data_IF_843660750887
#
_entry.id   IF_843660750887
#
_cell.length_a   1.000
_cell.length_b   1.000
_cell.length_c   1.000
_cell.angle_alpha   90.00
_cell.angle_beta   90.00
_cell.angle_gamma   90.00
#
_symmetry.space_group_name_H-M   'P 1'
#
loop_
_entity.id
_entity.type
_entity.pdbx_description
1 polymer ?
#
# COMPACT_ATOMS: atom_id res chain seq x y z
N UNK A 1 -20.01 -51.81 -9.84
CA UNK A 1 -19.71 -50.52 -9.07
C UNK A 1 -18.97 -49.64 -9.40
N UNK A 2 -19.20 -48.42 -9.87
CA UNK A 2 -18.56 -47.28 -10.15
C UNK A 2 -17.56 -46.67 -9.20
N UNK A 3 -15.90 -47.38 -9.59
CA UNK A 3 -15.04 -46.68 -8.14
C UNK A 3 -14.74 -45.08 -8.76
N UNK A 4 -15.58 -44.66 -7.75
CA UNK A 4 -15.13 -42.89 -8.14
C UNK A 4 -13.94 -42.72 -6.78
N UNK A 5 -12.73 -42.85 -7.72
CA UNK A 5 -11.61 -42.03 -7.36
C UNK A 5 -11.88 -40.74 -7.03
N UNK A 6 -12.87 -40.74 -6.06
CA UNK A 6 -12.74 -39.28 -5.18
C UNK A 6 -10.88 -39.12 -5.39
N UNK A 7 -10.41 -37.69 -5.51
CA UNK A 7 -9.36 -37.22 -5.59
C UNK A 7 -9.21 -36.55 -4.28
N UNK A 8 -8.65 -37.33 -3.33
CA UNK A 8 -8.17 -37.39 -1.79
C UNK A 8 -7.68 -36.09 -2.19
N UNK A 9 -8.33 -34.84 -1.50
CA UNK A 9 -7.65 -33.73 -1.27
C UNK A 9 -6.30 -33.97 -0.31
N UNK A 10 -4.80 -34.38 -0.75
CA UNK A 10 -3.59 -34.77 0.10
C UNK A 10 -3.37 -33.54 0.42
N UNK A 11 -3.57 -33.09 1.67
CA UNK A 11 -2.57 -31.39 2.14
C UNK A 11 -1.46 -32.23 2.60
N UNK A 12 -0.45 -31.43 2.27
CA UNK A 12 1.22 -31.63 3.24
C UNK A 12 0.93 -30.31 4.04
N UNK A 13 1.74 -30.30 4.76
CA UNK A 13 2.23 -28.91 6.05
C UNK A 13 3.48 -28.28 5.02
N UNK A 14 3.53 -27.00 4.98
CA UNK A 14 4.80 -26.92 4.14
C UNK A 14 5.27 -25.18 4.60
N UNK A 15 6.74 -24.97 4.66
CA UNK A 15 6.69 -23.70 4.88
C UNK A 15 6.30 -22.53 3.58
N UNK A 16 6.13 -21.47 4.53
CA UNK A 16 6.22 -20.22 3.22
C UNK A 16 7.59 -19.52 3.24
N UNK A 17 7.55 -19.89 1.69
CA UNK A 17 9.27 -19.07 1.68
C UNK A 17 9.71 -17.84 1.78
N UNK A 18 8.75 -16.92 2.30
CA UNK A 18 8.86 -15.09 2.56
C UNK A 18 8.61 -15.14 3.46
N UNK A 19 7.63 -15.60 4.31
CA UNK A 19 7.17 -15.57 6.11
C UNK A 19 7.79 -16.79 7.34
N UNK A 20 8.45 -17.78 6.22
CA UNK A 20 8.70 -19.23 7.06
C UNK A 20 7.76 -19.65 7.65
N UNK A 21 6.39 -19.42 8.11
CA UNK A 21 5.25 -19.95 8.36
C UNK A 21 4.74 -20.95 7.80
N UNK A 22 4.47 -22.40 8.60
CA UNK A 22 3.77 -23.04 8.19
C UNK A 22 2.42 -23.33 7.57
N UNK A 23 1.99 -23.46 6.19
CA UNK A 23 0.37 -23.45 6.42
C UNK A 23 0.40 -25.03 5.59
N UNK A 24 -1.12 -25.58 4.91
CA UNK A 24 -1.39 -26.58 4.20
C UNK A 24 -1.37 -26.18 3.00
N UNK A 25 -0.66 -27.04 1.84
CA UNK A 25 -0.36 -27.37 0.88
C UNK A 25 -1.11 -28.30 -0.24
N UNK A 26 -2.04 -28.53 -1.13
CA UNK A 26 -1.98 -29.75 -1.94
C UNK A 26 -0.86 -29.93 -2.46
N UNK A 27 -0.35 -31.55 -2.39
CA UNK A 27 0.78 -32.40 -2.77
C UNK A 27 1.13 -31.96 -4.07
N UNK A 28 -0.03 -32.16 -5.19
CA UNK A 28 0.02 -31.86 -6.55
C UNK A 28 0.83 -30.24 -6.69
N UNK A 29 -0.05 -29.47 -6.21
CA UNK A 29 0.08 -27.95 -6.52
C UNK A 29 1.81 -27.90 -5.90
N UNK A 30 2.42 -28.59 -4.62
CA UNK A 30 3.70 -28.25 -4.36
C UNK A 30 4.80 -28.63 -5.27
N UNK A 31 4.50 -29.91 -5.72
CA UNK A 31 5.26 -30.56 -6.74
C UNK A 31 5.41 -29.68 -8.21
N UNK A 32 4.24 -29.34 -8.50
CA UNK A 32 4.35 -28.30 -9.69
C UNK A 32 5.21 -27.25 -9.83
N UNK A 33 4.89 -26.17 -8.16
CA UNK A 33 5.67 -24.98 -8.06
C UNK A 33 7.30 -25.50 -8.00
N UNK A 34 7.52 -26.58 -7.28
CA UNK A 34 8.83 -27.14 -7.38
C UNK A 34 9.74 -27.56 -8.71
N UNK A 35 8.89 -28.10 -9.36
CA UNK A 35 9.19 -28.65 -11.17
C UNK A 35 9.45 -27.20 -11.98
N UNK A 36 8.47 -26.28 -11.76
CA UNK A 36 8.50 -24.94 -12.05
C UNK A 36 10.02 -23.81 -11.69
N UNK A 37 10.52 -24.44 -10.21
CA UNK A 37 11.09 -23.75 -9.60
C UNK A 37 10.28 -22.28 -9.58
N UNK A 38 9.03 -22.09 -8.94
CA UNK A 38 8.22 -21.26 -8.01
C UNK A 38 8.34 -21.14 -7.17
N UNK A 39 8.26 -19.69 -6.10
CA UNK A 39 8.04 -19.58 -4.69
C UNK A 39 6.86 -20.96 -4.50
N UNK A 40 6.85 -21.12 -3.11
CA UNK A 40 5.49 -21.59 -2.06
C UNK A 40 5.61 -20.52 -0.87
N UNK A 41 4.27 -19.93 -1.43
CA UNK A 41 3.90 -19.09 -0.75
C UNK A 41 2.61 -19.16 -0.09
N UNK A 42 2.24 -18.90 0.85
CA UNK A 42 1.00 -18.36 1.80
C UNK A 42 0.27 -17.79 1.51
N UNK A 43 -1.31 -17.92 1.82
CA UNK A 43 -2.59 -17.29 1.26
C UNK A 43 -1.92 -15.66 2.19
N UNK A 44 -1.50 -15.31 3.22
CA UNK A 44 -1.63 -14.22 4.02
C UNK A 44 -0.65 -13.04 3.06
N UNK A 45 0.40 -14.02 2.79
CA UNK A 45 1.47 -13.28 1.80
C UNK A 45 1.27 -12.55 0.57
N UNK A 46 0.45 -13.33 0.01
CA UNK A 46 -0.59 -13.28 -1.46
C UNK A 46 -1.08 -11.90 -0.72
N UNK A 47 -1.85 -11.98 0.00
CA UNK A 47 -3.03 -10.75 -0.10
C UNK A 47 -1.89 -9.76 0.74
N UNK A 48 -1.45 -10.01 1.48
CA UNK A 48 -0.39 -9.11 1.91
C UNK A 48 0.36 -8.01 0.65
N UNK A 49 0.56 -8.96 -0.49
CA UNK A 49 1.81 -8.05 -1.59
C UNK A 49 0.34 -7.54 -2.59
N UNK A 50 -0.96 -8.27 -2.65
CA UNK A 50 -2.21 -7.55 -3.02
C UNK A 50 -2.31 -6.28 -2.37
N UNK A 51 -2.56 -6.32 -1.17
CA UNK A 51 -3.05 -4.78 -0.33
C UNK A 51 -2.10 -3.99 -0.34
N UNK A 52 -0.53 -4.06 -0.99
CA UNK A 52 0.46 -3.73 -1.15
C UNK A 52 0.23 -2.69 -2.87
N UNK A 53 -0.26 -2.96 -3.23
CA UNK A 53 0.02 -2.94 -4.55
C UNK A 53 -1.35 -1.84 -4.59
N UNK A 54 -2.22 -2.28 -4.24
CA UNK A 54 -3.59 -1.40 -4.25
C UNK A 54 -3.78 -0.21 -3.23
N UNK A 55 -2.20 -0.45 -1.95
CA UNK A 55 -2.43 0.46 -1.36
C UNK A 55 -1.13 1.90 -2.33
N UNK A 56 -0.40 1.08 -3.38
CA UNK A 56 0.62 2.12 -3.68
C UNK A 56 -0.16 2.41 -4.91
N UNK A 57 -1.41 2.23 -5.56
CA UNK A 57 -1.88 3.18 -6.83
C UNK A 57 -2.54 4.25 -6.02
N UNK A 58 -3.49 3.58 -4.70
CA UNK A 58 -4.33 5.02 -3.98
C UNK A 58 -3.03 5.94 -3.80
N UNK A 59 -2.16 5.49 -3.37
CA UNK A 59 -0.99 6.99 -2.50
C UNK A 59 -0.69 7.27 -3.82
N UNK A 60 -0.20 7.04 -4.82
CA UNK A 60 0.15 7.53 -6.41
C UNK A 60 -0.90 8.23 -6.55
N UNK A 61 -1.92 8.53 -6.66
CA UNK A 61 -3.00 9.32 -6.87
C UNK A 61 -3.11 10.45 -5.98
N UNK A 62 -3.01 10.23 -4.83
CA UNK A 62 -3.28 11.15 -3.22
C UNK A 62 -2.31 12.44 -4.07
N UNK A 63 -0.50 11.66 -3.68
CA UNK A 63 0.70 12.80 -3.63
C UNK A 63 0.52 13.31 -5.30
N UNK A 64 -0.56 12.92 -6.20
CA UNK A 64 -1.12 14.01 -7.50
C UNK A 64 -1.83 14.84 -7.19
N UNK A 65 -2.90 14.55 -6.05
CA UNK A 65 -3.91 15.57 -5.71
C UNK A 65 -2.95 16.79 -4.66
N UNK A 66 -2.26 15.88 -3.88
CA UNK A 66 -1.45 17.33 -3.12
C UNK A 66 -0.73 18.09 -3.96
N UNK A 67 0.16 17.32 -5.03
CA UNK A 67 1.17 18.00 -5.79
C UNK A 67 0.41 19.23 -6.42
N UNK A 68 -0.83 18.58 -7.32
CA UNK A 68 -1.93 19.41 -7.82
C UNK A 68 -2.35 21.24 -7.04
N UNK A 69 -3.04 20.70 -5.72
CA UNK A 69 -3.06 21.83 -4.92
C UNK A 69 -2.12 22.28 -4.36
N UNK A 70 -0.55 22.18 -4.32
CA UNK A 70 0.14 22.99 -4.21
C UNK A 70 0.68 23.72 -5.44
N UNK A 71 0.33 23.32 -6.70
CA UNK A 71 0.61 23.92 -7.88
C UNK A 71 -0.72 25.21 -7.61
N UNK A 72 -1.95 24.96 -7.45
CA UNK A 72 -2.98 25.90 -7.62
C UNK A 72 -2.86 27.34 -6.76
N UNK A 73 -2.03 26.40 -4.98
CA UNK A 73 -2.02 28.02 -4.42
C UNK A 73 -0.69 28.56 -4.62
N UNK A 74 0.66 28.13 -5.37
CA UNK A 74 1.27 28.81 -5.82
C UNK A 74 1.16 29.42 -7.19
N UNK A 75 0.03 29.28 -8.08
CA UNK A 75 -0.57 30.44 -8.77
C UNK A 75 -1.15 30.94 -8.21
N UNK A 76 -2.14 30.95 -7.19
CA UNK A 76 -3.16 32.08 -6.79
C UNK A 76 -1.83 33.16 -5.90
N UNK A 77 -1.17 32.20 -5.10
CA UNK A 77 -0.14 33.52 -4.68
C UNK A 77 0.45 34.33 -5.49
N UNK A 78 1.06 33.81 -6.81
CA UNK A 78 1.29 34.63 -7.78
C UNK A 78 0.55 36.01 -8.77
N UNK A 79 -0.71 35.65 -8.42
CA UNK A 79 -1.63 36.75 -8.98
C UNK A 79 -2.22 37.92 -7.51
N UNK A 80 -2.44 37.08 -6.61
CA UNK A 80 -2.64 37.57 -5.38
C UNK A 80 -1.38 38.95 -4.77
N UNK A 81 -2.35 39.80 -4.79
CA UNK A 81 -1.57 41.46 -4.49
C UNK A 81 -1.56 41.74 -3.00
N UNK A 82 -2.64 41.27 -1.63
CA UNK A 82 -2.90 41.27 -0.46
C UNK A 82 -1.56 40.59 0.02
N UNK A 83 -0.96 41.14 0.68
CA UNK A 83 0.39 40.20 1.96
C UNK A 83 -0.65 39.44 2.71
N UNK A 84 -1.99 39.44 3.42
CA UNK A 84 -2.59 38.83 4.14
C UNK A 84 -2.70 37.97 3.42
N UNK A 85 -3.46 37.64 2.30
CA UNK A 85 -4.04 36.51 1.68
C UNK A 85 -2.60 35.57 0.88
N UNK A 86 -1.42 36.16 0.98
CA UNK A 86 -0.51 35.70 0.34
C UNK A 86 0.27 34.62 1.55
N UNK A 87 -0.16 35.28 2.34
CA UNK A 87 0.54 34.49 3.87
C UNK A 87 -0.52 33.65 4.26
N UNK A 88 -2.01 33.37 3.75
CA UNK A 88 -2.73 32.44 3.73
C UNK A 88 -2.32 31.30 3.00
N UNK A 89 -1.49 31.72 1.74
CA UNK A 89 -1.64 30.70 0.77
C UNK A 89 -0.39 30.15 1.15
N UNK A 90 0.64 30.92 1.35
CA UNK A 90 2.34 30.12 2.27
C UNK A 90 1.50 29.03 3.39
N UNK A 91 0.82 29.40 4.29
CA UNK A 91 0.34 28.78 5.11
C UNK A 91 -0.28 27.52 4.87
N UNK A 92 -0.97 27.35 3.72
CA UNK A 92 -1.89 26.07 3.31
C UNK A 92 -0.86 25.48 2.47
N UNK A 93 -0.12 26.17 1.41
CA UNK A 93 1.29 25.35 0.74
C UNK A 93 1.98 24.54 1.69
N UNK A 94 2.53 25.25 2.62
CA UNK A 94 3.44 24.71 4.00
C UNK A 94 2.52 23.14 4.19
N UNK A 95 1.70 23.18 5.05
CA UNK A 95 0.68 22.55 5.28
C UNK A 95 1.03 21.13 4.58
N UNK A 96 0.25 21.38 2.84
CA UNK A 96 0.28 20.03 2.03
C UNK A 96 1.78 19.64 1.63
N UNK A 97 3.08 20.31 1.76
CA UNK A 97 3.77 19.95 1.12
C UNK A 97 4.91 18.94 2.63
N UNK A 98 4.37 19.48 4.14
CA UNK A 98 4.40 18.69 5.00
C UNK A 98 3.95 17.04 4.94
N UNK A 99 2.53 17.27 4.72
CA UNK A 99 2.15 16.29 4.31
C UNK A 99 2.61 15.45 3.49
N UNK A 100 2.67 15.87 2.03
CA UNK A 100 3.30 15.21 1.19
C UNK A 100 4.61 14.55 1.44
N UNK A 101 5.26 15.16 2.27
CA UNK A 101 6.73 14.44 3.11
C UNK A 101 6.29 13.12 3.95
N UNK A 102 5.61 14.14 4.65
CA UNK A 102 5.02 12.38 6.14
C UNK A 102 4.50 10.88 5.08
N UNK A 103 3.58 11.48 4.11
CA UNK A 103 3.70 10.38 3.22
C UNK A 103 4.29 9.64 1.83
N UNK A 104 5.85 10.03 1.74
CA UNK A 104 6.60 9.70 1.38
C UNK A 104 7.67 9.03 1.99
N UNK A 105 7.72 9.40 3.30
CA UNK A 105 8.36 8.75 4.57
C UNK A 105 7.82 7.35 5.01
N UNK A 106 6.29 7.41 5.03
CA UNK A 106 5.69 6.34 5.94
C UNK A 106 6.16 5.18 4.61
N UNK A 107 5.94 5.50 3.13
CA UNK A 107 6.29 4.74 1.90
C UNK A 107 7.34 4.34 2.04
N UNK A 108 8.19 4.60 1.76
CA UNK A 108 10.11 4.30 2.56
C UNK A 108 9.89 3.29 3.62
N UNK A 109 9.30 3.42 4.78
CA UNK A 109 9.08 2.42 5.75
C UNK A 109 8.03 1.39 5.46
N UNK A 110 7.04 1.80 4.46
CA UNK A 110 6.35 0.01 4.31
C UNK A 110 6.86 -0.27 3.24
N UNK A 111 8.07 0.27 2.23
CA UNK A 111 8.69 -0.49 1.48
C UNK A 111 10.30 -1.43 2.05
N UNK A 112 10.80 -0.75 2.99
CA UNK A 112 11.43 -1.44 3.50
C UNK A 112 11.30 -2.08 5.11
N UNK A 113 10.09 -2.47 5.40
CA UNK A 113 9.63 -3.16 6.42
C UNK A 113 8.52 -3.93 5.91
N UNK A 114 8.59 -5.27 6.57
CA UNK A 114 7.17 -6.37 6.20
C UNK A 114 5.86 -5.86 7.27
N UNK A 115 5.94 -4.14 8.17
CA UNK A 115 5.02 -4.39 9.15
C UNK A 115 3.82 -3.35 8.82
N UNK A 116 2.60 -4.32 9.10
CA UNK A 116 1.60 -3.58 8.60
C UNK A 116 0.74 -2.11 9.36
N UNK A 117 1.68 -1.64 10.81
CA UNK A 117 1.18 -0.72 11.47
C UNK A 117 1.63 0.94 10.25
N UNK A 118 2.63 0.77 9.38
CA UNK A 118 2.71 1.54 8.78
C UNK A 118 2.03 1.99 7.91
N UNK A 119 1.03 0.95 7.44
CA UNK A 119 0.21 0.71 6.49
C UNK A 119 -1.44 1.54 7.24
N UNK A 120 -1.57 1.25 8.24
CA UNK A 120 -2.28 1.63 9.20
C UNK A 120 -2.40 3.49 9.36
N UNK A 121 -0.84 3.33 9.36
CA UNK A 121 -0.76 5.28 10.01
C UNK A 121 -1.01 5.95 8.80
N UNK A 122 -0.44 5.55 7.46
CA UNK A 122 -0.86 5.95 6.28
C UNK A 122 -2.04 6.32 5.87
N UNK A 123 -2.83 4.92 5.82
CA UNK A 123 -4.55 5.21 5.75
C UNK A 123 -5.24 6.56 6.97
N UNK A 124 -4.21 5.91 8.52
CA UNK A 124 -5.20 7.53 8.96
C UNK A 124 -4.82 8.97 8.80
N UNK A 125 -3.68 8.85 8.26
CA UNK A 125 -2.74 10.30 7.88
C UNK A 125 -3.94 10.93 6.56
N UNK A 126 -4.24 10.28 5.80
CA UNK A 126 -4.82 9.89 4.88
C UNK A 126 -6.90 10.52 5.09
N UNK A 127 -7.11 9.68 5.95
CA UNK A 127 -8.60 10.21 6.84
C UNK A 127 -8.58 11.87 7.56
N UNK A 128 -7.26 12.02 7.96
CA UNK A 128 -7.17 13.34 8.56
C UNK A 128 -7.26 14.21 7.65
N UNK A 129 -6.31 14.06 6.53
CA UNK A 129 -6.42 15.04 5.56
C UNK A 129 -7.59 15.61 4.42
N UNK A 130 -8.75 14.15 4.16
CA UNK A 130 -9.76 14.28 3.38
C UNK A 130 -10.81 15.21 4.71
N UNK A 131 -10.64 15.01 5.76
CA UNK A 131 -11.63 15.96 7.07
C UNK A 131 -10.85 17.63 6.93
N UNK A 132 -9.89 17.52 6.80
CA UNK A 132 -9.40 19.09 6.88
C UNK A 132 -9.49 19.58 5.46
N UNK A 133 -9.29 18.93 4.37
CA UNK A 133 -9.48 19.79 3.14
C UNK A 133 -11.02 19.90 2.77
N UNK A 134 -12.15 19.02 3.35
CA UNK A 134 -13.58 19.51 3.65
C UNK A 134 -14.33 20.53 4.19
#
# INVERSE_FOLDING_TARGET
>A
MPDTNADKLVLELVACDRCKNPFMMQKGEKLRKQEKNEEIVCENCIKLEQRKIQLASSVAKSQEEIRTSIKDYEQQLGLEESQEKKNIFYEKIKKQSEILTKSVELLKKIEQTNQEKYIDEYKKLFEKLKKESA
#
